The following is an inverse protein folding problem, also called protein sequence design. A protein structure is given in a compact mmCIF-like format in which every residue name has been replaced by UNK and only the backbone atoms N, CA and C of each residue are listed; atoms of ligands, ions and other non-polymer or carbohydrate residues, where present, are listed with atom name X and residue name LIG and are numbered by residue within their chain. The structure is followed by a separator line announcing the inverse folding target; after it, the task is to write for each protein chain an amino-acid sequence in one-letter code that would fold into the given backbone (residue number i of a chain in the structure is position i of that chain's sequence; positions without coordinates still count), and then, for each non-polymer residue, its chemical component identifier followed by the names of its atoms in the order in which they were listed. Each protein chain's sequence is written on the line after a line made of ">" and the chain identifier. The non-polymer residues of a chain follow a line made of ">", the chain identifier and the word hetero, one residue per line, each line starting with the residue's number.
data_IF_431128366687
#
_entry.id   IF_431128366687
#
_cell.length_a   1.000
_cell.length_b   1.000
_cell.length_c   1.000
_cell.angle_alpha   90.00
_cell.angle_beta   90.00
_cell.angle_gamma   90.00
#
_symmetry.space_group_name_H-M   'P 1'
#
loop_
_entity.id
_entity.type
_entity.pdbx_description
1 polymer ?
#
# COMPACT_ATOMS: atom_id res chain seq x y z
N UNK A 1 -17.69 -6.31 2.68
CA UNK A 1 -17.93 -5.04 3.84
C UNK A 1 -16.60 -3.99 3.48
N UNK A 2 -16.88 -2.82 3.09
CA UNK A 2 -15.88 -1.75 3.26
C UNK A 2 -15.07 -1.85 4.29
N UNK A 3 -13.77 -1.56 3.59
CA UNK A 3 -12.48 -1.21 5.13
C UNK A 3 -12.32 0.07 4.85
N UNK A 4 -11.90 0.47 6.02
CA UNK A 4 -11.00 1.88 6.39
C UNK A 4 -9.67 1.55 5.77
N UNK A 5 -8.64 2.43 5.25
CA UNK A 5 -7.25 2.59 5.66
C UNK A 5 -6.46 2.12 6.17
N UNK A 6 -7.13 2.06 7.73
CA UNK A 6 -6.34 1.79 8.82
C UNK A 6 -6.88 0.41 9.06
N UNK A 7 -8.03 0.00 8.50
CA UNK A 7 -7.87 -1.57 8.43
C UNK A 7 -7.65 -2.42 7.60
N UNK A 8 -7.26 -1.56 7.11
CA UNK A 8 -6.40 -2.26 5.32
C UNK A 8 -4.91 -2.72 5.79
N UNK A 9 -4.71 -1.25 6.34
CA UNK A 9 -3.23 -1.45 7.06
C UNK A 9 -3.36 -2.76 7.87
N UNK A 10 -3.84 -2.37 8.99
CA UNK A 10 -3.92 -3.57 9.66
C UNK A 10 -4.09 -5.33 9.65
N UNK A 11 -5.09 -5.27 8.96
CA UNK A 11 -5.02 -6.36 8.10
C UNK A 11 -3.84 -6.86 7.23
N UNK A 12 -3.40 -6.31 6.39
CA UNK A 12 -2.17 -6.70 5.45
C UNK A 12 -0.73 -6.53 6.33
N UNK A 13 -0.59 -5.74 7.67
CA UNK A 13 0.42 -6.22 8.39
C UNK A 13 0.42 -7.62 8.42
N UNK A 14 -0.39 -8.56 9.01
CA UNK A 14 -0.34 -10.12 8.98
C UNK A 14 0.18 -10.86 8.11
N UNK A 15 -0.12 -10.24 7.27
CA UNK A 15 1.35 -10.93 5.94
C UNK A 15 2.35 -10.44 6.13
N UNK A 16 3.60 -11.76 5.60
CA UNK A 16 4.95 -10.97 5.47
C UNK A 16 4.77 -9.90 3.88
N UNK A 17 5.29 -8.68 4.21
CA UNK A 17 5.56 -7.81 3.28
C UNK A 17 6.93 -7.25 3.71
N UNK A 18 8.02 -6.79 2.69
CA UNK A 18 8.90 -6.31 2.98
C UNK A 18 8.90 -4.53 3.54
N UNK A 19 9.15 -4.08 4.92
CA UNK A 19 8.66 -3.05 5.49
C UNK A 19 8.55 -1.60 5.19
N UNK A 20 9.80 -1.62 3.81
CA UNK A 20 9.66 0.07 3.04
C UNK A 20 8.24 -0.24 1.77
N UNK A 21 8.02 -1.38 1.62
CA UNK A 21 6.93 -1.39 0.66
C UNK A 21 5.16 -1.21 1.45
N UNK A 22 5.32 -1.66 2.92
CA UNK A 22 4.26 -1.60 3.75
C UNK A 22 4.68 -0.08 4.06
N UNK A 23 5.44 0.62 4.40
CA UNK A 23 5.63 2.53 4.98
C UNK A 23 5.47 3.23 3.95
N UNK A 24 5.63 2.76 2.37
CA UNK A 24 4.87 3.91 1.31
C UNK A 24 3.92 3.43 0.83
N UNK A 25 2.92 2.35 1.33
CA UNK A 25 1.41 2.46 1.20
C UNK A 25 0.45 2.53 2.42
N UNK A 26 1.03 2.61 3.41
CA UNK A 26 1.04 3.63 4.55
C UNK A 26 1.14 4.80 4.26
N UNK A 27 1.86 5.43 3.28
CA UNK A 27 1.84 6.96 3.27
C UNK A 27 1.46 7.30 2.24
N UNK A 28 0.92 6.90 1.61
CA UNK A 28 0.20 7.26 0.26
C UNK A 28 -0.99 7.15 0.58
N UNK A 29 -1.81 5.84 1.55
CA UNK A 29 -3.26 5.67 2.34
C UNK A 29 -3.36 6.94 3.07
N UNK A 30 -2.75 7.50 3.95
CA UNK A 30 -2.06 8.74 4.67
C UNK A 30 -2.91 10.06 3.71
N UNK A 31 -2.10 10.29 2.76
CA UNK A 31 -2.12 10.76 1.67
C UNK A 31 -3.77 11.06 0.85
N UNK A 32 -4.06 9.70 0.79
CA UNK A 32 -5.14 10.05 0.40
C UNK A 32 -6.58 10.17 1.43
N UNK A 33 -6.57 9.38 2.52
CA UNK A 33 -6.99 10.09 3.51
C UNK A 33 -7.13 11.94 4.20
N UNK A 34 -6.14 12.26 4.19
CA UNK A 34 -5.89 14.12 3.66
C UNK A 34 -6.85 14.59 2.67
N UNK A 35 -6.68 14.56 1.82
CA UNK A 35 -7.45 14.51 0.49
C UNK A 35 -8.68 14.37 0.36
N UNK A 36 -9.76 13.16 0.78
CA UNK A 36 -10.98 12.58 1.13
C UNK A 36 -11.59 13.35 2.16
N UNK A 37 -10.53 12.91 3.53
CA UNK A 37 -11.69 13.95 4.72
C UNK A 37 -10.95 15.20 5.00
N UNK A 38 -9.67 15.63 5.33
CA UNK A 38 -9.12 16.66 5.80
C UNK A 38 -8.71 17.99 4.25
N UNK A 39 -9.07 17.92 3.26
CA UNK A 39 -9.83 18.57 2.15
C UNK A 39 -8.07 19.35 1.92
N UNK A 40 -7.37 18.36 2.36
CA UNK A 40 -5.88 18.63 1.66
C UNK A 40 -5.97 18.67 -0.10
N UNK A 41 -4.97 19.28 -0.19
CA UNK A 41 -4.97 18.76 -1.86
C UNK A 41 -3.37 18.77 -2.15
N UNK A 42 -3.86 17.56 -2.80
CA UNK A 42 -2.18 16.63 -3.13
C UNK A 42 -1.55 17.69 -4.08
N UNK A 43 -0.45 17.80 -4.55
CA UNK A 43 0.85 18.40 -5.08
C UNK A 43 0.44 17.83 -6.13
N UNK A 44 0.92 18.16 -7.26
CA UNK A 44 1.23 17.70 -8.60
C UNK A 44 2.29 15.81 -8.48
N UNK A 45 3.45 16.59 -7.65
CA UNK A 45 4.28 15.13 -7.79
C UNK A 45 3.69 14.57 -6.59
N UNK A 46 3.12 14.16 -5.46
CA UNK A 46 2.42 13.53 -4.69
C UNK A 46 1.37 13.05 -5.52
N UNK A 47 0.64 13.44 -6.53
CA UNK A 47 -0.10 12.60 -7.16
C UNK A 47 0.48 12.10 -8.23
N UNK A 48 1.48 12.42 -9.09
CA UNK A 48 2.92 11.60 -9.78
C UNK A 48 3.17 10.37 -9.33
N UNK A 49 3.54 10.21 -8.32
CA UNK A 49 4.79 9.23 -7.14
C UNK A 49 3.18 8.43 -6.48
N UNK A 50 1.99 8.68 -6.35
CA UNK A 50 1.20 7.66 -5.88
C UNK A 50 1.07 6.15 -7.13
N UNK A 51 0.86 6.23 -7.99
CA UNK A 51 0.72 5.59 -9.50
C UNK A 51 1.85 4.36 -9.12
N UNK A 52 3.48 5.05 -9.36
CA UNK A 52 4.13 3.85 -9.26
C UNK A 52 4.46 3.54 -8.01
N UNK A 53 4.35 4.21 -6.71
CA UNK A 53 4.22 3.09 -5.41
C UNK A 53 3.37 2.61 -5.45
N UNK A 54 2.01 2.31 -6.20
CA UNK A 54 0.80 1.20 -5.80
C UNK A 54 1.16 0.18 -6.52
N UNK A 55 1.70 -0.07 -7.77
CA UNK A 55 2.68 -0.46 -8.68
C UNK A 55 3.72 -1.17 -8.53
N UNK A 56 4.37 -0.49 -7.18
CA UNK A 56 5.38 -1.02 -6.67
C UNK A 56 5.12 -2.60 -6.04
N UNK A 57 3.84 -2.08 -5.42
CA UNK A 57 3.40 -2.79 -3.58
C UNK A 57 2.82 -3.75 -4.54
N UNK A 58 1.95 -3.68 -5.58
CA UNK A 58 1.42 -4.95 -6.10
C UNK A 58 2.45 -6.07 -6.51
N UNK A 59 2.94 -5.50 -7.14
CA UNK A 59 4.47 -6.16 -8.20
C UNK A 59 5.07 -7.01 -7.20
N UNK A 60 5.77 -6.04 -5.63
CA UNK A 60 6.61 -6.62 -5.50
C UNK A 60 5.76 -7.98 -4.03
N UNK A 61 4.43 -7.68 -3.59
CA UNK A 61 3.41 -8.43 -3.15
C UNK A 61 2.97 -10.00 -3.68
N UNK A 62 2.73 -9.35 -5.40
CA UNK A 62 2.90 -10.20 -6.32
C UNK A 62 3.69 -11.41 -6.47
N UNK A 63 4.86 -11.07 -6.65
CA UNK A 63 6.15 -11.82 -6.13
C UNK A 63 6.56 -12.30 -5.48
N UNK A 64 6.08 -11.85 -4.07
CA UNK A 64 6.51 -12.56 -2.82
C UNK A 64 5.20 -13.44 -2.51
N UNK A 65 4.49 -13.49 -3.08
CA UNK A 65 2.93 -14.68 -3.28
C UNK A 65 3.80 -15.90 -4.11
N UNK A 66 4.02 -15.79 -5.27
CA UNK A 66 4.36 -16.72 -6.19
C UNK A 66 5.84 -17.33 -5.21
N UNK A 67 6.77 -17.36 -4.67
CA UNK A 67 7.93 -17.55 -4.23
C UNK A 67 7.52 -18.67 -2.80
N UNK A 68 6.50 -18.04 -2.37
CA UNK A 68 5.94 -18.63 -0.78
C UNK A 68 5.49 -19.93 -1.36
N UNK A 69 4.24 -19.89 -2.53
CA UNK A 69 3.90 -21.12 -3.08
C UNK A 69 5.23 -21.80 -3.53
N UNK A 70 6.15 -21.68 -4.18
CA UNK A 70 6.93 -22.76 -4.69
C UNK A 70 7.68 -23.14 -3.71
N UNK A 71 7.76 -22.80 -2.39
CA UNK A 71 8.78 -22.97 -1.44
C UNK A 71 7.78 -24.37 -0.37
N UNK A 72 6.77 -24.44 -1.00
CA UNK A 72 5.74 -25.33 -0.26
C UNK A 72 5.71 -27.03 -1.04
N UNK A 73 6.38 -26.82 -2.58
CA UNK A 73 6.04 -28.18 -3.09
C UNK A 73 7.73 -29.18 -2.49
#
# INVERSE_FOLDING_TARGET
>A
MEKTSAEILDMISEFKIEPKEYKELEALFTLSDLVKFAKYKATQQENEEAVPTAVRFVNATFLQGMEDEKGRD
#
